data_IF_271886751284
#
_entry.id   IF_271886751284
#
_cell.length_a   1.000
_cell.length_b   1.000
_cell.length_c   1.000
_cell.angle_alpha   90.00
_cell.angle_beta   90.00
_cell.angle_gamma   90.00
#
_symmetry.space_group_name_H-M   'P 1'
#
loop_
_entity.id
_entity.type
_entity.pdbx_description
1 polymer ?
#
# COMPACT_ATOMS: atom_id res chain seq x y z
N UNK A 1 -20.80 -6.27 9.88
CA UNK A 1 -20.32 -5.52 9.36
C UNK A 1 -19.61 -6.02 8.81
N UNK A 2 -19.39 -6.24 7.95
CA UNK A 2 -18.89 -7.00 7.12
C UNK A 2 -17.15 -6.39 6.17
N UNK A 3 -16.36 -7.43 6.43
CA UNK A 3 -15.32 -6.30 5.96
C UNK A 3 -14.91 -5.85 4.90
N UNK A 4 -16.15 -5.68 4.06
CA UNK A 4 -16.51 -5.47 2.66
C UNK A 4 -16.20 -3.99 2.77
N UNK A 5 -16.68 -3.38 4.20
CA UNK A 5 -16.38 -1.96 4.25
C UNK A 5 -15.44 -0.94 4.20
N UNK A 6 -14.35 -2.22 4.51
CA UNK A 6 -12.78 -1.46 3.82
C UNK A 6 -12.99 -0.89 2.65
N UNK A 7 -12.09 0.01 2.67
CA UNK A 7 -12.46 1.06 1.19
C UNK A 7 -10.82 0.53 1.00
N UNK A 8 -10.98 -0.01 0.06
CA UNK A 8 -9.23 -0.40 -0.84
C UNK A 8 -8.94 0.44 -1.68
N UNK A 9 -7.61 0.80 -1.98
CA UNK A 9 -7.70 2.12 -3.08
C UNK A 9 -6.16 1.14 -3.78
N UNK A 10 -6.16 2.15 -5.12
CA UNK A 10 -5.23 1.22 -5.99
C UNK A 10 -4.16 2.42 -6.41
N UNK A 11 -2.62 1.58 -5.60
CA UNK A 11 -1.88 3.13 -6.16
C UNK A 11 -0.66 2.35 -7.12
N UNK A 12 0.47 3.23 -7.26
CA UNK A 12 1.75 2.82 -8.11
C UNK A 12 2.56 2.77 -6.82
N UNK A 13 3.56 1.93 -6.75
CA UNK A 13 5.02 1.95 -5.98
C UNK A 13 5.86 3.09 -7.06
N UNK A 14 5.80 4.56 -5.90
CA UNK A 14 6.84 5.70 -6.81
C UNK A 14 8.42 5.06 -6.20
N UNK A 15 8.63 4.80 -4.85
CA UNK A 15 10.40 4.55 -4.67
C UNK A 15 9.79 4.04 -3.20
N UNK A 16 10.98 2.86 -3.01
CA UNK A 16 11.15 2.44 -1.90
C UNK A 16 12.04 2.75 -0.98
N UNK A 17 11.46 2.98 0.36
CA UNK A 17 12.14 3.70 1.13
C UNK A 17 13.10 2.68 2.39
N UNK A 18 13.71 3.39 3.16
CA UNK A 18 14.08 2.21 4.42
C UNK A 18 12.63 1.82 5.21
N UNK A 19 13.10 0.48 5.95
CA UNK A 19 12.78 0.21 6.67
C UNK A 19 11.27 -0.51 6.70
N UNK A 20 11.66 -1.06 4.84
CA UNK A 20 10.27 -1.41 4.09
C UNK A 20 9.52 -0.75 4.30
N UNK A 21 9.50 0.86 4.14
CA UNK A 21 7.69 1.49 3.63
C UNK A 21 8.29 1.96 2.17
N UNK A 22 7.29 2.47 1.50
CA UNK A 22 7.09 2.37 0.32
C UNK A 22 6.14 3.71 0.34
N UNK A 23 6.68 4.75 -1.25
CA UNK A 23 6.44 5.67 -1.18
C UNK A 23 5.21 5.39 -2.75
N UNK A 24 4.09 6.00 -2.35
CA UNK A 24 3.29 5.26 -2.98
C UNK A 24 2.25 6.47 -3.79
N UNK A 25 1.77 6.34 -4.97
CA UNK A 25 0.80 7.48 -5.54
C UNK A 25 -0.23 6.99 -5.55
N UNK A 26 -1.34 7.35 -4.82
CA UNK A 26 -2.41 6.49 -4.83
C UNK A 26 -3.77 7.16 -6.19
N UNK A 27 -4.48 6.19 -6.87
CA UNK A 27 -4.98 6.67 -8.09
C UNK A 27 -6.09 7.39 -7.86
N UNK A 28 -6.57 8.76 -8.46
CA UNK A 28 -7.30 9.66 -8.66
C UNK A 28 -7.09 10.76 -7.43
N UNK A 29 -5.55 10.81 -7.16
CA UNK A 29 -4.54 11.78 -6.07
C UNK A 29 -3.83 12.22 -6.75
N UNK A 30 -3.07 13.17 -6.33
CA UNK A 30 -1.76 13.54 -6.51
C UNK A 30 -0.79 13.65 -5.52
N UNK A 31 -1.47 13.19 -3.96
CA UNK A 31 -0.15 13.39 -2.99
C UNK A 31 0.42 12.00 -2.89
N UNK A 32 1.74 11.86 -3.05
CA UNK A 32 2.12 10.78 -2.57
C UNK A 32 1.99 10.63 -1.10
N UNK A 33 1.24 9.38 -0.22
CA UNK A 33 1.65 8.04 0.61
C UNK A 33 2.69 7.31 1.19
N UNK A 34 2.50 7.57 2.39
CA UNK A 34 3.77 6.62 2.69
C UNK A 34 2.96 4.86 2.95
N UNK A 35 3.29 3.85 2.41
CA UNK A 35 2.67 3.02 2.93
C UNK A 35 3.34 1.55 3.68
N UNK A 36 3.45 0.61 3.89
CA UNK A 36 4.20 -0.52 4.52
C UNK A 36 3.00 -2.11 4.40
N UNK A 37 4.31 -3.02 3.91
CA UNK A 37 3.69 -3.81 3.75
C UNK A 37 2.91 -4.87 4.67
N UNK A 38 1.60 -5.17 4.48
CA UNK A 38 1.20 -6.07 5.17
C UNK A 38 1.89 -7.26 5.48
N UNK A 39 1.69 -7.87 6.64
CA UNK A 39 2.11 -8.84 7.12
C UNK A 39 2.31 -10.35 6.39
N UNK A 40 1.45 -10.55 5.81
CA UNK A 40 1.14 -11.80 4.78
C UNK A 40 2.34 -11.57 3.99
N UNK A 41 2.16 -10.55 3.13
CA UNK A 41 3.29 -10.26 2.32
C UNK A 41 4.98 -10.53 2.40
N UNK A 42 5.21 -9.77 3.73
CA UNK A 42 6.26 -10.18 4.24
C UNK A 42 6.75 -11.35 4.51
N UNK A 43 5.70 -12.45 5.25
CA UNK A 43 5.81 -13.46 5.79
C UNK A 43 5.77 -14.62 4.25
N UNK A 44 5.73 -14.11 3.08
CA UNK A 44 5.61 -14.82 1.88
C UNK A 44 6.53 -14.37 0.70
N UNK A 45 7.62 -13.44 1.49
CA UNK A 45 8.59 -12.95 0.66
C UNK A 45 8.18 -12.11 -0.60
N UNK A 46 6.93 -11.46 -0.45
CA UNK A 46 6.71 -10.83 -1.84
C UNK A 46 7.00 -9.74 -2.00
N UNK A 47 7.91 -9.11 -3.34
CA UNK A 47 8.51 -8.50 -3.52
C UNK A 47 8.02 -7.27 -4.06
N UNK A 48 7.76 -6.09 -3.73
CA UNK A 48 7.13 -4.89 -4.39
C UNK A 48 8.20 -3.70 -4.91
N UNK A 49 7.80 -3.42 -6.19
CA UNK A 49 9.19 -3.07 -6.97
C UNK A 49 8.42 -1.50 -7.05
N UNK A 50 9.69 -0.61 -7.49
CA UNK A 50 9.11 1.14 -7.93
C UNK A 50 8.45 0.43 -9.68
N UNK A 51 7.23 0.92 -9.46
CA UNK A 51 6.10 0.88 -10.75
C UNK A 51 5.47 -0.64 -10.42
N UNK A 52 5.46 -0.68 -9.22
CA UNK A 52 3.94 -1.58 -9.70
C UNK A 52 2.72 -1.06 -9.07
N UNK A 53 2.13 -1.65 -9.26
CA UNK A 53 0.82 -1.71 -8.81
C UNK A 53 -0.02 -2.19 -7.74
N UNK A 54 -0.13 -1.36 -6.71
CA UNK A 54 -0.78 -2.38 -5.25
C UNK A 54 -1.95 -2.21 -5.02
N UNK A 55 -2.56 -3.14 -4.22
CA UNK A 55 -3.56 -2.88 -3.32
C UNK A 55 -3.83 -1.98 -2.06
N UNK A 56 -4.00 -1.44 -1.25
CA UNK A 56 -3.71 -0.81 0.10
C UNK A 56 -5.08 -0.34 0.12
N UNK A 57 -4.71 -0.79 1.99
CA UNK A 57 -6.00 -0.35 3.07
C UNK A 57 -5.64 0.91 3.63
N UNK A 58 -6.01 1.86 3.17
CA UNK A 58 -5.63 3.25 3.96
C UNK A 58 -6.22 3.18 5.26
N UNK A 59 -5.23 3.82 5.93
CA UNK A 59 -5.75 4.07 7.50
C UNK A 59 -6.92 5.58 7.53
N UNK A 60 -7.84 4.97 7.98
CA UNK A 60 -8.91 5.77 8.38
C UNK A 60 -8.27 7.00 8.90
N UNK A 61 -6.93 7.33 10.19
CA UNK A 61 -6.96 8.44 10.64
C UNK A 61 -5.75 9.03 10.35
N UNK A 62 -5.46 8.71 9.07
CA UNK A 62 -4.70 9.70 8.73
C UNK A 62 -2.77 8.73 8.67
N UNK A 63 -2.71 7.98 9.25
CA UNK A 63 -1.56 6.89 9.22
C UNK A 63 -0.82 6.35 8.08
N UNK A 64 0.07 5.63 8.01
CA UNK A 64 0.63 4.66 6.93
C UNK A 64 -0.59 3.67 6.04
N UNK A 65 -0.73 3.84 5.18
CA UNK A 65 -1.45 2.47 4.52
C UNK A 65 -1.17 1.11 4.38
N UNK A 66 -1.64 0.23 4.17
CA UNK A 66 -0.79 -1.26 4.26
C UNK A 66 -1.21 -2.07 2.94
N UNK A 67 -0.22 -2.44 2.28
CA UNK A 67 -0.15 -2.80 1.03
C UNK A 67 -0.56 -4.17 1.45
N UNK A 68 -1.81 -4.79 0.98
CA UNK A 68 -2.09 -5.90 1.28
C UNK A 68 -2.07 -6.68 0.26
N UNK A 69 -1.92 -6.41 -1.39
CA UNK A 69 -2.05 -7.35 -2.58
C UNK A 69 -0.95 -6.24 -3.58
N UNK A 70 -0.18 -7.34 -4.40
CA UNK A 70 0.46 -6.92 -5.63
C UNK A 70 -0.09 -7.21 -6.92
N UNK A 71 -0.29 -6.33 -7.90
CA UNK A 71 -1.44 -6.58 -8.79
C UNK A 71 -0.11 -7.26 -10.13
#
# INVERSE_FOLDING_TARGET
MDQSQENLVYATVEEALPNALFRVLVDDTEEPQIAYLAGKMRRFRIRVLVGDRVVIVPEPYGGKGRIIKRL
#
